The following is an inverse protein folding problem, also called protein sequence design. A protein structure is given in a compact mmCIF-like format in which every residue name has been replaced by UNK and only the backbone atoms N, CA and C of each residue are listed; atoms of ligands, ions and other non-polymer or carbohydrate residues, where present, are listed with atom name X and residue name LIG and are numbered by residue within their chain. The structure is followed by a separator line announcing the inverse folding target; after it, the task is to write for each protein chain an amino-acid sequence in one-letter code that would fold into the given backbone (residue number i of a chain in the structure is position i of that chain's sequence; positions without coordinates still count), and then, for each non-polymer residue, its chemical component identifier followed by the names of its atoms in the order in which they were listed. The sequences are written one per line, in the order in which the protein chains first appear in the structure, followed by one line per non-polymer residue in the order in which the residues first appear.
data_IF_104555665348
#
_entry.id   IF_104555665348
#
_cell.length_a   1.000
_cell.length_b   1.000
_cell.length_c   1.000
_cell.angle_alpha   90.00
_cell.angle_beta   90.00
_cell.angle_gamma   90.00
#
_symmetry.space_group_name_H-M   'P 1'
#
loop_
_entity.id
_entity.type
_entity.pdbx_description
1 polymer ?
#
# COMPACT_ATOMS: atom_id res chain seq x y z
N UNK A 1 18.03 -2.72 -0.37
CA UNK A 1 18.47 -1.36 -1.13
C UNK A 1 19.07 -0.25 0.23
N UNK A 2 20.50 -0.68 0.35
CA UNK A 2 20.82 0.27 1.40
C UNK A 2 20.28 2.08 1.13
N UNK A 3 20.74 2.10 2.51
CA UNK A 3 20.20 3.72 2.71
C UNK A 3 21.84 4.13 2.75
N UNK A 4 21.94 5.53 2.21
CA UNK A 4 22.99 6.38 2.54
C UNK A 4 22.39 7.58 3.63
N UNK A 5 23.85 8.94 4.11
CA UNK A 5 23.50 9.36 4.57
C UNK A 5 24.24 10.73 3.65
N UNK A 6 23.64 11.95 2.66
CA UNK A 6 24.46 12.47 2.27
C UNK A 6 23.77 13.75 2.50
N UNK A 7 24.73 14.79 3.30
CA UNK A 7 24.39 15.54 4.09
C UNK A 7 23.68 15.98 5.10
N UNK A 8 23.04 14.44 5.55
CA UNK A 8 22.26 14.23 7.15
C UNK A 8 20.77 14.51 6.14
N UNK A 9 20.56 13.85 5.00
CA UNK A 9 19.38 13.14 4.72
C UNK A 9 19.33 12.00 3.92
N UNK A 10 19.09 11.07 4.39
CA UNK A 10 18.74 9.94 4.42
C UNK A 10 18.35 9.53 2.67
N UNK A 11 19.42 8.98 1.97
CA UNK A 11 18.93 8.88 0.53
C UNK A 11 19.10 7.17 -0.02
N UNK A 12 18.67 6.67 -0.94
CA UNK A 12 18.42 5.00 -1.42
C UNK A 12 18.69 5.53 -2.85
N UNK A 13 19.77 4.64 -3.45
CA UNK A 13 19.99 4.22 -4.95
C UNK A 13 18.95 3.90 -5.99
N UNK A 14 19.01 4.79 -6.80
CA UNK A 14 17.82 4.45 -7.71
C UNK A 14 18.16 3.88 -9.26
N UNK A 15 17.96 2.64 -9.02
CA UNK A 15 18.34 1.77 -10.10
C UNK A 15 17.58 2.17 -11.65
N UNK A 16 16.42 2.80 -11.38
CA UNK A 16 15.49 3.64 -13.20
C UNK A 16 16.44 4.58 -13.26
N UNK A 17 16.95 5.43 -12.51
CA UNK A 17 17.99 6.34 -12.85
C UNK A 17 19.18 5.78 -13.79
N UNK A 18 20.03 4.71 -13.28
CA UNK A 18 21.17 4.23 -13.91
C UNK A 18 20.62 3.29 -15.61
N UNK A 19 19.62 2.76 -14.97
CA UNK A 19 18.95 2.32 -16.56
C UNK A 19 18.68 3.43 -17.71
N UNK A 20 18.10 4.78 -17.00
CA UNK A 20 18.00 5.53 -18.22
C UNK A 20 19.22 5.96 -19.00
N UNK A 21 20.81 6.07 -17.89
CA UNK A 21 21.68 6.19 -18.09
C UNK A 21 22.50 5.39 -19.20
N UNK A 22 22.00 4.27 -18.65
CA UNK A 22 22.41 3.02 -20.07
C UNK A 22 21.44 3.00 -21.59
N UNK A 23 20.52 3.89 -21.31
CA UNK A 23 19.49 3.69 -22.13
C UNK A 23 20.40 4.80 -23.31
N UNK A 24 20.56 6.01 -22.84
CA UNK A 24 21.16 7.45 -23.54
C UNK A 24 22.34 7.56 -24.14
N UNK A 25 23.23 6.88 -23.44
CA UNK A 25 24.53 6.52 -24.00
C UNK A 25 24.40 6.51 -25.50
N UNK A 26 25.17 6.96 -26.62
CA UNK A 26 24.96 6.61 -27.80
C UNK A 26 25.55 5.69 -28.69
N UNK A 27 24.84 4.59 -29.47
CA UNK A 27 25.97 3.74 -30.24
C UNK A 27 24.44 3.07 -30.82
N UNK A 28 24.82 2.46 -31.97
CA UNK A 28 24.08 1.39 -32.93
C UNK A 28 23.72 -0.27 -32.29
N UNK A 29 24.28 -0.59 -31.45
CA UNK A 29 23.80 -2.06 -30.59
C UNK A 29 24.19 -1.92 -29.30
N UNK A 30 22.46 -2.19 -28.71
CA UNK A 30 22.36 -1.90 -27.56
C UNK A 30 22.78 -3.23 -26.67
N UNK A 31 23.11 -4.65 -27.39
CA UNK A 31 23.61 -5.35 -26.40
C UNK A 31 25.49 -5.36 -26.07
N UNK A 32 26.20 -5.12 -27.49
CA UNK A 32 27.21 -4.88 -26.86
C UNK A 32 27.62 -3.71 -26.23
N UNK A 33 26.63 -2.54 -26.40
CA UNK A 33 27.40 -1.22 -25.65
C UNK A 33 26.99 -1.76 -23.90
N UNK A 34 25.74 -2.67 -23.25
CA UNK A 34 25.69 -2.56 -21.62
C UNK A 34 26.85 -3.46 -21.58
N UNK A 35 27.34 -4.50 -22.24
CA UNK A 35 28.56 -5.24 -22.08
C UNK A 35 29.92 -4.51 -21.13
N UNK A 36 30.05 -3.25 -22.28
CA UNK A 36 30.97 -2.74 -22.07
C UNK A 36 30.72 -1.42 -20.86
N UNK A 37 29.73 -0.82 -20.69
CA UNK A 37 29.42 -0.21 -19.63
C UNK A 37 29.59 -1.28 -18.91
N UNK A 38 29.07 -2.16 -18.07
CA UNK A 38 29.13 -2.99 -17.19
C UNK A 38 30.86 -3.37 -17.04
N UNK A 39 32.04 -3.93 -18.33
CA UNK A 39 33.29 -3.93 -18.13
C UNK A 39 33.65 -2.90 -17.30
N UNK A 40 33.30 -1.32 -17.75
CA UNK A 40 34.49 0.15 -17.39
C UNK A 40 33.48 0.21 -15.90
N UNK A 41 32.69 -0.02 -15.57
CA UNK A 41 32.20 0.55 -14.19
C UNK A 41 32.92 -0.95 -13.11
N UNK A 42 32.29 -1.87 -13.68
CA UNK A 42 33.16 -2.78 -12.90
C UNK A 42 35.03 -2.60 -12.63
N UNK A 43 35.77 -2.51 -13.62
CA UNK A 43 36.85 -2.08 -12.90
C UNK A 43 37.28 -0.32 -12.47
N UNK A 44 36.12 0.43 -12.75
CA UNK A 44 35.97 1.85 -11.75
C UNK A 44 35.96 1.83 -10.15
N UNK A 45 34.63 0.71 -10.07
CA UNK A 45 33.93 0.69 -8.89
C UNK A 45 34.52 -0.30 -8.07
N UNK A 46 35.58 -1.56 -8.85
CA UNK A 46 36.14 -2.51 -8.25
C UNK A 46 35.76 -3.41 -7.48
N UNK A 47 34.20 -3.94 -8.36
CA UNK A 47 33.13 -5.05 -8.07
C UNK A 47 33.16 -5.41 -9.30
N UNK A 48 32.64 -7.18 -8.60
CA UNK A 48 32.38 -8.35 -9.78
C UNK A 48 31.53 -7.34 -10.97
N UNK A 49 32.04 -8.03 -12.30
CA UNK A 49 31.07 -7.51 -13.08
C UNK A 49 29.47 -7.65 -13.06
N UNK A 50 29.43 -9.29 -12.95
CA UNK A 50 28.01 -10.01 -12.14
C UNK A 50 27.54 -8.70 -11.80
N UNK A 51 27.70 -8.33 -10.83
CA UNK A 51 27.70 -7.08 -9.62
C UNK A 51 27.36 -5.99 -10.65
N UNK A 52 27.74 -5.08 -10.92
CA UNK A 52 27.22 -4.17 -11.97
C UNK A 52 26.55 -4.69 -12.87
N UNK A 53 26.37 -5.79 -13.41
CA UNK A 53 24.75 -6.14 -14.38
C UNK A 53 24.16 -6.12 -13.84
N UNK A 54 24.06 -6.67 -12.20
CA UNK A 54 23.09 -7.05 -11.38
C UNK A 54 22.11 -5.54 -10.97
N UNK A 55 22.65 -4.51 -10.76
CA UNK A 55 22.71 -3.11 -10.59
C UNK A 55 21.26 -2.20 -11.94
N UNK A 56 22.41 -2.72 -13.29
CA UNK A 56 21.68 -2.39 -14.49
C UNK A 56 20.32 -2.98 -14.50
N UNK A 57 20.25 -4.27 -14.41
CA UNK A 57 18.98 -4.85 -14.30
C UNK A 57 17.85 -4.70 -12.79
N UNK A 58 18.09 -3.64 -11.92
CA UNK A 58 17.40 -3.00 -11.16
C UNK A 58 17.79 -3.95 -9.94
N UNK A 59 18.57 -5.10 -9.64
CA UNK A 59 18.45 -5.85 -8.52
C UNK A 59 19.59 -5.48 -7.97
N UNK A 60 19.44 -4.96 -7.08
CA UNK A 60 20.21 -4.56 -5.65
C UNK A 60 20.76 -2.91 -6.48
N UNK A 61 21.26 -2.28 -5.20
CA UNK A 61 22.50 -1.30 -5.84
C UNK A 61 23.38 -1.16 -5.38
N UNK A 62 24.72 0.00 -5.52
CA UNK A 62 25.98 -0.06 -4.69
C UNK A 62 25.90 -0.06 -3.22
N UNK A 63 26.59 -0.40 -2.57
CA UNK A 63 26.80 -1.18 -1.44
C UNK A 63 27.23 0.37 -0.32
N UNK A 64 27.70 1.27 -1.19
CA UNK A 64 28.49 2.17 -0.64
C UNK A 64 28.41 3.56 -1.15
N UNK A 65 28.08 4.95 -0.71
CA UNK A 65 28.00 6.22 -1.58
C UNK A 65 28.98 6.59 -2.23
N UNK A 66 30.42 6.17 -2.28
CA UNK A 66 31.85 5.93 -2.97
C UNK A 66 31.61 5.35 -4.34
N UNK A 67 30.55 3.94 -4.01
CA UNK A 67 30.17 3.36 -5.44
C UNK A 67 29.23 4.26 -6.32
N UNK A 68 28.27 4.67 -5.82
CA UNK A 68 27.26 5.38 -6.09
C UNK A 68 27.88 7.23 -6.87
N UNK A 69 29.21 7.45 -6.31
CA UNK A 69 29.83 9.05 -7.02
C UNK A 69 30.55 8.14 -8.06
N UNK A 70 31.48 7.04 -7.91
CA UNK A 70 32.24 6.64 -9.19
C UNK A 70 31.28 6.32 -10.46
N UNK A 71 30.10 5.50 -10.16
CA UNK A 71 29.18 5.62 -11.50
C UNK A 71 28.89 6.66 -12.16
N UNK A 72 28.37 8.17 -10.96
CA UNK A 72 27.66 8.91 -11.27
C UNK A 72 29.44 9.10 -12.32
N UNK A 73 30.72 10.16 -11.96
CA UNK A 73 31.55 10.41 -12.49
C UNK A 73 31.92 9.46 -14.35
N UNK A 74 31.25 8.24 -14.08
CA UNK A 74 31.48 7.87 -15.52
C UNK A 74 30.39 8.31 -16.23
N UNK A 75 29.42 8.49 -15.80
CA UNK A 75 28.12 8.94 -16.70
C UNK A 75 28.34 10.59 -16.72
N UNK A 76 29.38 11.02 -16.64
CA UNK A 76 29.46 13.00 -15.86
C UNK A 76 28.16 13.39 -15.59
N UNK A 77 27.65 13.29 -14.98
CA UNK A 77 26.52 13.20 -13.90
C UNK A 77 26.61 13.78 -12.65
N UNK A 78 25.53 14.33 -11.45
CA UNK A 78 25.90 14.68 -10.62
C UNK A 78 25.29 13.37 -9.84
N UNK A 79 26.16 12.98 -9.16
CA UNK A 79 25.79 11.77 -8.06
C UNK A 79 24.35 11.65 -7.23
N UNK A 80 24.01 13.09 -6.84
CA UNK A 80 22.32 13.20 -6.40
C UNK A 80 21.97 12.78 -7.33
N UNK A 81 21.55 13.08 -8.43
CA UNK A 81 21.25 12.63 -9.84
C UNK A 81 20.11 10.73 -9.53
N UNK A 82 21.94 10.15 -8.91
CA UNK A 82 21.41 8.99 -8.93
C UNK A 82 20.50 8.11 -7.76
N UNK A 83 20.34 9.13 -6.29
CA UNK A 83 19.41 8.92 -5.62
C UNK A 83 18.30 9.78 -5.70
N UNK A 84 17.68 8.90 -4.43
CA UNK A 84 16.18 9.46 -4.71
C UNK A 84 15.90 9.54 -2.85
N UNK A 85 15.83 10.81 -1.88
CA UNK A 85 15.51 10.78 -0.81
C UNK A 85 14.32 10.37 -0.54
N UNK A 86 14.91 9.55 1.42
CA UNK A 86 13.43 8.33 1.73
C UNK A 86 13.04 9.74 2.80
N UNK A 87 11.78 10.45 2.00
CA UNK A 87 10.81 10.89 2.98
C UNK A 87 10.74 9.93 3.37
N UNK A 88 10.61 10.22 4.84
CA UNK A 88 9.55 9.19 5.96
C UNK A 88 8.86 9.83 6.22
N UNK A 89 7.05 10.19 5.60
CA UNK A 89 6.36 10.88 6.24
C UNK A 89 6.08 11.00 7.45
N UNK A 90 6.46 12.15 8.57
CA UNK A 90 5.78 11.94 9.77
C UNK A 90 4.94 12.54 10.18
N UNK A 91 3.94 11.68 10.98
CA UNK A 91 2.37 11.57 11.22
C UNK A 91 2.44 12.60 12.90
N UNK A 92 1.94 13.63 12.75
CA UNK A 92 1.20 14.46 14.09
C UNK A 92 0.21 15.12 13.97
N UNK A 93 -0.58 14.18 14.65
CA UNK A 93 -2.17 14.42 14.60
C UNK A 93 -2.62 15.14 14.99
N UNK A 94 -3.20 16.43 15.53
CA UNK A 94 -3.74 17.53 16.31
C UNK A 94 -5.00 17.59 16.24
N UNK A 95 -6.10 17.38 17.45
CA UNK A 95 -7.44 17.60 17.17
C UNK A 95 -7.66 19.50 16.79
N UNK A 96 -8.33 19.35 15.86
CA UNK A 96 -8.37 20.64 15.18
C UNK A 96 -9.20 21.89 15.91
N UNK A 97 -10.05 21.67 17.27
CA UNK A 97 -10.43 21.52 18.50
C UNK A 97 -10.62 20.75 19.69
N UNK A 98 -10.90 21.81 21.12
CA UNK A 98 -11.73 20.96 22.08
C UNK A 98 -13.19 20.28 22.02
N UNK A 99 -13.95 20.37 20.61
CA UNK A 99 -15.32 20.15 20.17
C UNK A 99 -15.27 18.86 20.30
N UNK A 100 -16.10 17.79 21.19
CA UNK A 100 -15.94 16.32 20.80
C UNK A 100 -16.97 15.66 19.75
N UNK A 101 -17.18 16.71 18.55
CA UNK A 101 -17.94 16.17 17.67
C UNK A 101 -17.07 16.63 16.33
N UNK A 102 -16.39 18.01 17.05
CA UNK A 102 -14.84 17.75 15.75
C UNK A 102 -14.04 16.68 15.85
N UNK A 103 -13.39 16.68 17.37
CA UNK A 103 -12.87 15.48 17.56
C UNK A 103 -13.25 14.01 16.87
N UNK A 104 -14.65 14.19 16.76
CA UNK A 104 -15.21 12.10 16.16
C UNK A 104 -15.06 12.32 14.53
N UNK A 105 -15.24 13.90 14.31
CA UNK A 105 -15.35 13.78 12.48
C UNK A 105 -13.87 14.14 12.26
N UNK A 106 -12.98 14.15 12.91
CA UNK A 106 -11.42 14.44 12.63
C UNK A 106 -10.92 12.93 12.69
N UNK A 107 -11.20 12.44 13.75
CA UNK A 107 -10.82 10.88 13.38
C UNK A 107 -11.09 10.08 12.47
N UNK A 108 -12.58 10.29 11.80
CA UNK A 108 -13.31 9.47 10.60
C UNK A 108 -12.72 10.16 9.80
N UNK A 109 -11.99 11.23 9.49
CA UNK A 109 -11.61 11.59 7.99
C UNK A 109 -10.04 11.19 7.93
N UNK A 110 -9.43 11.08 9.08
CA UNK A 110 -8.12 10.45 9.60
C UNK A 110 -8.09 8.92 9.08
N UNK A 111 -8.78 8.07 9.37
CA UNK A 111 -9.37 7.06 9.15
C UNK A 111 -10.04 6.51 7.74
N UNK A 112 -10.22 7.70 7.00
CA UNK A 112 -11.37 7.70 5.79
C UNK A 112 -9.92 7.72 4.96
N UNK A 113 -8.69 8.85 5.39
CA UNK A 113 -7.64 9.15 4.32
C UNK A 113 -6.33 7.56 5.02
N UNK A 114 -6.46 7.22 5.53
CA UNK A 114 -5.88 5.82 5.57
C UNK A 114 -6.16 4.79 4.65
N UNK A 115 -7.49 4.40 4.79
CA UNK A 115 -8.48 3.73 3.60
C UNK A 115 -7.92 4.03 2.45
N UNK A 116 -8.24 5.31 1.77
CA UNK A 116 -7.44 5.66 0.89
C UNK A 116 -5.95 5.36 0.27
N UNK A 117 -5.00 5.75 1.31
CA UNK A 117 -3.74 6.39 1.21
C UNK A 117 -2.90 4.81 0.81
N UNK A 118 -3.54 3.68 1.85
CA UNK A 118 -2.71 2.25 2.33
C UNK A 118 -3.44 1.09 1.70
N UNK A 119 -4.92 1.11 1.56
CA UNK A 119 -5.96 0.37 1.29
C UNK A 119 -5.70 0.61 -0.39
N UNK A 120 -5.99 1.49 -1.28
CA UNK A 120 -6.67 2.34 -2.40
C UNK A 120 -5.30 2.72 -3.17
N UNK A 121 -3.82 2.38 -2.67
CA UNK A 121 -2.95 2.36 -3.80
C UNK A 121 -3.15 1.00 -4.15
N UNK A 122 -3.09 1.61 -5.97
CA UNK A 122 -2.62 0.59 -6.98
C UNK A 122 -1.50 -0.43 -6.51
N UNK A 123 -0.50 0.44 -5.33
CA UNK A 123 0.85 -0.54 -4.72
C UNK A 123 0.17 -1.54 -3.98
N UNK A 124 -1.12 -1.64 -3.36
CA UNK A 124 -1.61 -3.15 -2.27
C UNK A 124 -1.45 -4.20 -2.81
N UNK A 125 -1.61 -4.21 -4.40
CA UNK A 125 -1.75 -5.34 -4.99
C UNK A 125 -0.11 -6.24 -5.45
N UNK A 126 0.56 -5.16 -5.84
CA UNK A 126 2.48 -4.68 -5.82
C UNK A 126 2.80 -5.19 -4.63
N UNK A 127 1.98 -5.02 -3.00
CA UNK A 127 2.52 -5.92 -1.98
C UNK A 127 2.16 -7.15 -1.48
N UNK A 128 0.56 -7.43 -1.83
CA UNK A 128 0.48 -8.34 -2.09
C UNK A 128 1.12 -9.53 -2.35
N UNK A 129 1.17 -9.08 -3.64
CA UNK A 129 2.11 -10.53 -4.62
C UNK A 129 3.36 -10.05 -4.00
N UNK A 130 4.00 -9.63 -3.61
CA UNK A 130 5.50 -9.73 -2.78
C UNK A 130 5.62 -10.38 -1.46
N UNK A 131 4.17 -9.84 -0.90
CA UNK A 131 4.06 -10.56 0.28
C UNK A 131 3.79 -12.18 0.64
N UNK A 132 3.09 -12.52 -0.52
CA UNK A 132 3.00 -13.81 -1.15
C UNK A 132 3.73 -14.56 -1.57
N UNK A 133 4.51 -13.47 -2.22
CA UNK A 133 5.97 -13.94 -3.42
C UNK A 133 7.02 -14.27 -2.32
N UNK A 134 7.71 -13.07 -1.01
CA UNK A 134 7.76 -13.30 0.26
C UNK A 134 7.88 -14.97 1.03
N UNK A 135 6.88 -15.92 0.81
CA UNK A 135 6.55 -17.18 1.23
C UNK A 135 6.60 -18.12 0.49
N UNK A 136 6.65 -17.73 -0.82
CA UNK A 136 6.73 -18.90 -2.49
C UNK A 136 8.42 -18.80 -2.74
N UNK A 137 9.42 -17.64 -3.39
CA UNK A 137 10.17 -17.54 -3.90
C UNK A 137 11.19 -16.43 -3.08
N UNK A 138 12.44 -16.74 -2.89
CA UNK A 138 13.55 -15.71 -2.53
C UNK A 138 13.84 -14.41 -3.15
N UNK A 139 12.68 -13.47 -3.55
CA UNK A 139 12.50 -11.91 -3.78
C UNK A 139 13.70 -11.23 -3.66
N UNK A 140 13.55 -10.45 -4.59
CA UNK A 140 15.30 -9.54 -3.86
C UNK A 140 15.04 -8.64 -2.80
N UNK A 141 15.82 -8.14 -1.87
CA UNK A 141 15.56 -7.83 -0.99
C UNK A 141 15.14 -6.31 -0.64
N UNK A 142 15.29 -5.89 -2.50
CA UNK A 142 15.02 -4.21 -2.43
C UNK A 142 13.07 -4.24 -2.51
N UNK A 143 12.58 -5.16 -2.99
CA UNK A 143 11.29 -5.33 -2.60
C UNK A 143 10.56 -5.41 -1.52
N UNK A 144 10.92 -6.45 -0.63
CA UNK A 144 11.17 -6.43 0.97
C UNK A 144 11.21 -5.14 2.03
N UNK A 145 12.29 -3.94 1.62
CA UNK A 145 12.84 -3.10 2.19
C UNK A 145 11.44 -2.41 1.81
N UNK A 146 10.65 -2.14 0.67
CA UNK A 146 9.79 -0.82 0.31
C UNK A 146 8.72 -1.82 1.05
N UNK A 147 8.10 -2.90 1.02
CA UNK A 147 7.32 -3.46 1.94
C UNK A 147 7.53 -2.83 3.45
N UNK A 148 8.65 -3.28 4.05
CA UNK A 148 8.88 -3.39 5.40
C UNK A 148 9.08 -1.21 5.60
N UNK A 149 9.10 -0.62 4.80
CA UNK A 149 9.14 0.65 5.33
C UNK A 149 7.59 1.44 5.09
N UNK A 150 6.60 1.07 4.15
CA UNK A 150 5.34 1.12 4.13
C UNK A 150 4.78 0.18 5.21
N UNK A 151 4.59 -0.70 6.12
CA UNK A 151 4.43 -1.04 6.95
C UNK A 151 4.99 -0.38 8.40
N UNK A 152 6.62 -0.23 8.10
CA UNK A 152 6.06 0.98 9.50
C UNK A 152 5.65 2.11 9.58
N UNK A 153 5.54 2.68 8.15
CA UNK A 153 4.88 4.09 8.14
C UNK A 153 3.44 3.42 8.34
N UNK A 154 2.37 2.78 8.31
CA UNK A 154 0.97 2.53 8.86
C UNK A 154 0.98 2.77 9.89
N UNK A 155 2.40 1.51 11.04
CA UNK A 155 2.43 1.34 12.20
C UNK A 155 2.48 2.93 13.34
N UNK A 156 3.45 3.53 12.58
CA UNK A 156 3.54 5.36 12.62
C UNK A 156 2.24 6.13 12.46
N UNK A 157 1.39 5.73 11.58
CA UNK A 157 0.42 6.12 11.10
C UNK A 157 -0.66 5.98 12.31
N UNK A 158 -1.36 4.62 13.13
CA UNK A 158 -1.85 4.22 14.50
C UNK A 158 -1.41 4.31 15.57
N UNK A 159 0.16 4.51 15.80
CA UNK A 159 0.36 4.79 17.01
C UNK A 159 0.23 6.12 17.36
N UNK A 160 0.71 7.12 16.01
CA UNK A 160 -0.06 8.49 16.05
C UNK A 160 -1.42 8.72 16.39
N UNK A 161 -2.51 7.95 15.83
CA UNK A 161 -3.58 8.28 15.87
C UNK A 161 -4.65 7.29 17.22
N UNK A 162 -3.76 7.08 18.02
CA UNK A 162 -3.65 6.03 18.92
C UNK A 162 -3.75 7.18 19.99
N UNK A 163 -2.14 8.16 19.99
CA UNK A 163 -1.73 9.21 20.66
C UNK A 163 -2.03 10.29 20.97
N UNK A 164 -3.09 10.49 19.85
CA UNK A 164 -4.19 11.53 19.48
C UNK A 164 -5.27 11.65 20.60
N UNK A 165 -5.79 10.30 20.16
CA UNK A 165 -7.05 9.72 21.01
C UNK A 165 -7.04 10.12 22.69
N UNK A 166 -5.67 9.53 23.12
CA UNK A 166 -5.37 9.25 24.06
C UNK A 166 -4.90 11.07 24.64
N UNK A 167 -4.84 11.67 24.22
CA UNK A 167 -4.54 13.10 24.72
C UNK A 167 -6.03 13.69 24.66
N UNK A 168 -7.13 13.68 23.74
CA UNK A 168 -8.11 13.92 23.39
C UNK A 168 -9.43 13.60 24.81
N UNK A 169 -8.68 12.63 25.23
CA UNK A 169 -9.51 11.23 26.50
C UNK A 169 -9.84 12.10 27.24
N UNK A 170 -9.54 12.78 27.90
CA UNK A 170 -10.18 13.47 28.80
C UNK A 170 -11.56 15.06 28.57
N UNK A 171 -11.66 15.17 26.87
CA UNK A 171 -12.43 16.31 26.30
C UNK A 171 -13.43 15.50 26.06
N UNK A 172 -13.55 13.95 25.79
CA UNK A 172 -14.60 13.20 25.14
C UNK A 172 -15.63 12.72 26.11
N UNK A 173 -16.43 11.64 25.99
CA UNK A 173 -17.38 10.73 26.33
C UNK A 173 -16.47 9.48 26.54
N UNK A 174 -16.11 8.96 27.81
CA UNK A 174 -16.17 7.78 27.95
C UNK A 174 -16.39 6.64 26.43
N UNK A 175 -18.02 6.63 26.14
CA UNK A 175 -18.29 5.81 25.38
C UNK A 175 -18.14 6.22 23.95
N UNK A 176 -18.00 7.56 23.41
CA UNK A 176 -16.89 8.00 22.68
C UNK A 176 -15.64 7.33 22.45
N UNK A 177 -14.53 7.42 23.39
CA UNK A 177 -13.20 7.00 23.37
C UNK A 177 -13.58 5.23 22.65
N UNK A 178 -14.06 4.68 23.23
CA UNK A 178 -14.43 3.55 23.40
C UNK A 178 -14.74 2.93 21.71
N UNK A 179 -15.69 3.86 21.17
CA UNK A 179 -16.36 3.71 20.00
C UNK A 179 -14.74 3.84 18.93
N UNK A 180 -14.37 5.09 19.24
CA UNK A 180 -13.37 5.36 18.52
C UNK A 180 -12.13 4.56 18.33
N UNK A 181 -11.60 4.30 20.10
CA UNK A 181 -10.59 3.15 19.89
C UNK A 181 -11.17 1.83 19.15
N UNK A 182 -12.16 1.49 19.33
CA UNK A 182 -12.51 0.09 18.34
C UNK A 182 -12.45 0.09 17.30
N UNK A 183 -13.04 1.44 16.24
CA UNK A 183 -12.62 1.67 15.19
C UNK A 183 -11.50 2.10 14.59
N UNK A 184 -10.35 2.43 15.22
CA UNK A 184 -8.79 2.88 14.63
C UNK A 184 -8.69 1.15 14.87
N UNK A 185 -8.93 0.23 15.92
CA UNK A 185 -8.55 -1.20 15.57
C UNK A 185 -8.96 -1.39 15.21
N UNK A 186 -10.18 -1.39 14.22
CA UNK A 186 -10.91 -2.58 13.52
C UNK A 186 -10.17 -2.15 11.80
N UNK A 187 -9.89 -0.77 11.58
CA UNK A 187 -8.54 -0.02 10.32
C UNK A 187 -7.32 -0.63 10.46
N UNK A 188 -6.83 -1.18 11.77
CA UNK A 188 -5.59 -1.64 11.54
C UNK A 188 -5.73 -3.32 11.50
N UNK A 189 -6.42 -3.81 11.83
CA UNK A 189 -6.69 -4.85 11.62
C UNK A 189 -7.01 -5.22 10.35
N UNK A 190 -7.99 -4.71 9.92
CA UNK A 190 -8.12 -4.62 8.21
C UNK A 190 -6.82 -4.39 7.48
N UNK A 191 -5.85 -3.35 7.63
CA UNK A 191 -4.71 -3.72 7.05
C UNK A 191 -3.91 -4.82 7.54
N UNK A 192 -3.64 -4.94 8.49
CA UNK A 192 -2.74 -6.38 8.75
C UNK A 192 -3.33 -7.59 7.93
N UNK A 193 -5.20 -7.51 8.04
CA UNK A 193 -5.48 -8.69 7.30
C UNK A 193 -5.40 -8.33 5.89
N UNK A 194 -5.31 -7.42 5.61
CA UNK A 194 -4.95 -7.16 4.00
C UNK A 194 -3.51 -7.39 3.55
N UNK A 195 -2.63 -7.09 4.76
CA UNK A 195 -1.27 -7.49 4.34
C UNK A 195 -1.01 -9.01 4.39
N UNK A 196 -1.68 -9.90 4.99
CA UNK A 196 -1.75 -11.18 5.07
C UNK A 196 -2.40 -12.28 3.75
N UNK A 197 -3.47 -11.86 4.16
CA UNK A 197 -4.59 -12.67 3.24
C UNK A 197 -4.64 -11.86 1.62
N UNK A 198 -4.95 -13.22 0.52
CA UNK A 198 -4.78 -12.96 -0.85
C UNK A 198 -6.18 -11.84 -1.07
N UNK A 199 -6.95 -12.05 -0.38
CA UNK A 199 -8.54 -11.29 -1.01
C UNK A 199 -8.74 -10.64 0.58
N UNK A 200 -8.74 -9.37 0.03
CA UNK A 200 -9.07 -8.02 1.01
C UNK A 200 -10.47 -7.96 1.11
N UNK A 201 -11.34 -8.37 0.20
CA UNK A 201 -12.67 -8.66 -0.25
C UNK A 201 -13.10 -9.61 1.08
N UNK A 202 -12.72 -10.74 1.85
CA UNK A 202 -13.12 -11.43 2.69
C UNK A 202 -12.84 -10.55 4.16
N UNK A 203 -12.64 -9.43 4.40
CA UNK A 203 -12.36 -9.09 5.35
C UNK A 203 -13.81 -8.99 6.11
N UNK A 204 -15.09 -8.66 5.91
CA UNK A 204 -16.34 -8.62 6.10
C UNK A 204 -16.56 -10.23 6.63
N UNK A 205 -16.24 -11.40 6.09
CA UNK A 205 -16.16 -12.28 6.89
C UNK A 205 -15.88 -12.41 8.16
N UNK A 206 -14.66 -11.92 8.20
CA UNK A 206 -13.90 -11.84 9.32
C UNK A 206 -14.23 -11.21 10.66
N UNK A 207 -14.95 -10.03 10.32
CA UNK A 207 -15.59 -8.87 10.59
C UNK A 207 -16.49 -8.59 10.41
N UNK A 208 -17.99 -9.29 11.02
CA UNK A 208 -19.19 -9.27 10.82
C UNK A 208 -19.68 -7.67 11.03
N UNK A 209 -19.15 -6.97 11.47
CA UNK A 209 -19.80 -5.42 11.76
C UNK A 209 -19.56 -4.64 10.69
N UNK A 210 -18.53 -4.69 10.50
CA UNK A 210 -18.28 -3.99 8.76
C UNK A 210 -19.27 -4.68 7.65
N UNK A 211 -18.88 -6.14 7.38
CA UNK A 211 -19.89 -6.48 6.64
C UNK A 211 -21.59 -6.28 6.12
N UNK A 212 -22.11 -6.41 7.94
CA UNK A 212 -23.87 -6.15 8.49
C UNK A 212 -23.62 -4.32 7.73
N UNK A 213 -22.88 -3.05 8.09
CA UNK A 213 -23.49 -1.90 8.35
C UNK A 213 -23.28 -1.59 6.74
N UNK A 214 -22.57 -2.46 6.08
CA UNK A 214 -23.32 -1.82 4.21
C UNK A 214 -23.86 -3.23 3.62
N UNK A 215 -25.25 -2.51 2.86
CA UNK A 215 -25.69 -3.42 2.83
C UNK A 215 -25.28 -4.44 1.27
N UNK A 216 -24.50 -3.55 0.94
CA UNK A 216 -23.41 -4.00 0.04
C UNK A 216 -23.06 -5.23 0.21
N UNK A 217 -22.35 -5.15 1.13
CA UNK A 217 -21.27 -6.24 1.73
C UNK A 217 -21.87 -7.31 2.82
N UNK A 218 -23.12 -7.37 2.78
CA UNK A 218 -24.30 -7.81 3.45
C UNK A 218 -24.36 -8.75 2.81
N UNK A 219 -24.72 -8.42 1.44
CA UNK A 219 -25.52 -9.32 0.07
C UNK A 219 -24.32 -10.41 0.00
N UNK A 220 -23.06 -9.70 0.23
CA UNK A 220 -21.48 -10.54 -0.71
C UNK A 220 -21.60 -11.42 0.62
N UNK A 221 -21.73 -10.95 1.96
CA UNK A 221 -21.45 -12.39 2.83
C UNK A 221 -22.84 -13.57 3.05
N UNK A 222 -24.12 -13.48 2.99
CA UNK A 222 -25.34 -13.67 2.61
C UNK A 222 -25.00 -15.08 1.17
N UNK A 223 -24.08 -13.84 0.18
CA UNK A 223 -24.48 -15.04 -1.10
C UNK A 223 -23.04 -16.24 -0.43
N UNK A 224 -22.12 -16.21 0.31
CA UNK A 224 -21.11 -16.19 0.63
C UNK A 224 -21.08 -17.46 1.87
N UNK A 225 -22.29 -17.66 2.54
CA UNK A 225 -22.55 -17.94 3.72
C UNK A 225 -23.77 -19.50 2.85
N UNK A 226 -24.20 -18.99 2.28
CA UNK A 226 -25.30 -19.96 1.83
C UNK A 226 -25.61 -20.59 0.38
N UNK A 227 -24.42 -19.80 -0.49
CA UNK A 227 -24.27 -20.33 -2.01
C UNK A 227 -23.50 -20.82 -2.56
N UNK A 228 -22.08 -19.92 -2.20
CA UNK A 228 -20.83 -20.03 -2.79
C UNK A 228 -20.67 -22.01 -2.54
N UNK A 229 -20.28 -22.50 -3.77
CA UNK A 229 -20.00 -24.07 -4.27
C UNK A 229 -21.13 -25.12 -4.26
N UNK A 230 -22.16 -23.87 -4.49
CA UNK A 230 -23.67 -24.47 -4.87
C UNK A 230 -23.64 -24.59 -6.71
N UNK A 231 -24.45 -25.04 -7.19
CA UNK A 231 -25.09 -25.56 -8.59
C UNK A 231 -25.94 -23.27 -8.68
N UNK A 232 -26.00 -22.94 -7.75
CA UNK A 232 -26.87 -21.46 -8.13
C UNK A 232 -25.72 -20.04 -8.27
N UNK A 233 -24.31 -20.79 -8.25
CA UNK A 233 -23.22 -19.84 -8.84
C UNK A 233 -23.23 -19.25 -10.13
N UNK A 234 -24.58 -19.14 -10.73
CA UNK A 234 -24.86 -18.91 -12.00
C UNK A 234 -25.87 -17.08 -11.86
N UNK A 235 -26.37 -17.14 -10.56
CA UNK A 235 -27.06 -16.21 -10.28
C UNK A 235 -26.27 -15.17 -9.61
N UNK A 236 -24.99 -15.64 -9.47
CA UNK A 236 -24.21 -15.03 -9.06
C UNK A 236 -23.30 -13.26 -10.33
N UNK A 237 -23.36 -14.24 -11.77
CA UNK A 237 -22.97 -13.65 -12.18
C UNK A 237 -23.49 -12.64 -13.05
N UNK A 238 -24.99 -12.52 -12.63
CA UNK A 238 -26.10 -11.79 -12.62
C UNK A 238 -26.10 -10.76 -11.76
N UNK A 239 -25.34 -10.80 -10.63
CA UNK A 239 -24.90 -10.04 -9.48
C UNK A 239 -24.10 -9.08 -10.40
N UNK A 240 -22.81 -9.78 -10.11
CA UNK A 240 -21.37 -8.76 -10.84
C UNK A 240 -22.01 -7.79 -12.31
N UNK A 241 -22.57 -8.51 -12.96
CA UNK A 241 -23.23 -7.31 -14.50
C UNK A 241 -23.55 -6.23 -13.53
N UNK A 242 -24.82 -6.89 -12.86
CA UNK A 242 -25.43 -5.70 -12.36
C UNK A 242 -24.72 -4.54 -11.09
N UNK A 243 -23.35 -4.92 -10.67
CA UNK A 243 -22.59 -4.06 -10.06
C UNK A 243 -21.46 -3.16 -10.90
N UNK A 244 -21.02 -3.97 -11.65
CA UNK A 244 -20.38 -3.60 -13.16
C UNK A 244 -20.98 -2.10 -13.97
N UNK A 245 -22.54 -2.42 -13.83
CA UNK A 245 -23.70 -1.17 -14.67
C UNK A 245 -23.38 -0.09 -13.64
N UNK A 246 -23.89 -0.40 -12.31
CA UNK A 246 -24.04 0.51 -11.41
C UNK A 246 -22.81 1.73 -10.94
N UNK A 247 -21.21 1.20 -10.96
CA UNK A 247 -20.68 1.73 -10.86
C UNK A 247 -19.77 2.00 -11.72
N UNK A 248 -19.79 1.90 -12.79
CA UNK A 248 -19.24 2.64 -14.05
C UNK A 248 -17.34 2.39 -13.82
N UNK A 249 -17.10 1.73 -13.45
CA UNK A 249 -15.81 0.89 -12.73
C UNK A 249 -15.80 -0.51 -14.00
N UNK A 250 -14.98 -0.57 -15.18
CA UNK A 250 -14.52 -1.43 -15.44
C UNK A 250 -13.27 -2.09 -15.92
N UNK A 251 -12.63 -2.26 -14.52
CA UNK A 251 -11.50 -2.45 -14.39
C UNK A 251 -11.56 -3.81 -13.63
N UNK A 252 -11.89 -5.00 -14.13
CA UNK A 252 -11.84 -6.29 -14.20
C UNK A 252 -10.38 -6.83 -14.74
N UNK A 253 -9.25 -7.06 -13.88
CA UNK A 253 -8.18 -8.21 -14.04
C UNK A 253 -8.90 -9.56 -14.29
N UNK A 254 -9.48 -9.59 -15.82
CA UNK A 254 -9.86 -10.98 -16.18
C UNK A 254 -9.07 -12.48 -15.61
N UNK A 255 -9.95 -13.22 -15.00
CA UNK A 255 -9.26 -14.30 -14.59
C UNK A 255 -8.86 -15.61 -15.69
N UNK A 256 -8.12 -14.91 -17.02
CA UNK A 256 -8.10 -15.97 -18.06
C UNK A 256 -6.68 -16.04 -18.03
N UNK A 257 -5.95 -15.07 -17.56
CA UNK A 257 -4.42 -15.71 -17.79
C UNK A 257 -3.77 -16.01 -16.30
N UNK A 258 -4.35 -16.33 -15.37
CA UNK A 258 -3.86 -17.11 -14.44
C UNK A 258 -4.51 -17.93 -13.46
N UNK A 259 -5.85 -19.04 -14.43
CA UNK A 259 -6.28 -20.20 -13.73
C UNK A 259 -5.97 -20.61 -12.28
N UNK A 260 -7.25 -19.87 -11.85
CA UNK A 260 -7.58 -20.25 -10.72
C UNK A 260 -8.64 -19.57 -10.29
N UNK A 261 -9.89 -20.18 -9.43
CA UNK A 261 -10.96 -19.40 -8.87
C UNK A 261 -10.76 -18.44 -8.08
N UNK A 262 -11.17 -16.71 -9.16
CA UNK A 262 -11.02 -15.66 -7.98
C UNK A 262 -12.13 -14.61 -8.33
N UNK A 263 -12.59 -14.36 -7.31
CA UNK A 263 -13.66 -13.55 -6.88
C UNK A 263 -13.43 -12.04 -7.05
N UNK A 264 -14.52 -11.30 -8.26
CA UNK A 264 -13.75 -10.38 -8.50
C UNK A 264 -14.62 -9.04 -7.71
N UNK A 265 -14.28 -8.32 -6.58
CA UNK A 265 -14.56 -6.71 -6.57
C UNK A 265 -13.53 -6.05 -7.70
N UNK A 266 -13.83 -5.26 -8.28
CA UNK A 266 -12.43 -4.57 -8.86
C UNK A 266 -11.72 -3.58 -8.00
N UNK A 267 -10.35 -4.50 -7.89
CA UNK A 267 -9.64 -4.12 -6.96
C UNK A 267 -9.47 -2.62 -6.57
N UNK A 268 -9.88 -1.39 -6.80
CA UNK A 268 -10.27 0.17 -6.99
C UNK A 268 -11.82 0.32 -6.14
N UNK A 269 -12.42 -0.79 -5.98
CA UNK A 269 -14.02 -0.62 -5.47
C UNK A 269 -13.86 -0.88 -4.04
N UNK A 270 -12.82 -1.83 -4.04
CA UNK A 270 -12.85 -2.30 -1.98
C UNK A 270 -12.53 -1.24 -1.21
N UNK A 271 -11.59 0.13 -1.25
CA UNK A 271 -11.48 0.75 -0.68
C UNK A 271 -12.07 1.56 -0.45
N UNK A 272 -13.17 2.03 -1.19
CA UNK A 272 -14.18 3.05 -1.50
C UNK A 272 -15.63 2.21 -0.66
N UNK A 273 -15.74 0.99 -1.01
CA UNK A 273 -17.17 0.09 -0.17
C UNK A 273 -16.41 0.01 1.31
N UNK A 274 -15.14 0.35 1.70
CA UNK A 274 -14.44 0.36 3.08
C UNK A 274 -14.52 1.56 3.59
N UNK A 275 -14.24 2.37 2.76
CA UNK A 275 -14.34 3.98 3.54
C UNK A 275 -16.06 4.28 3.66
N UNK A 276 -16.71 3.99 2.56
CA UNK A 276 -18.59 4.00 2.96
C UNK A 276 -18.75 3.32 3.88
N UNK A 277 -18.13 1.92 4.40
CA UNK A 277 -18.81 1.09 5.50
C UNK A 277 -18.63 1.66 6.57
N UNK A 278 -16.81 2.15 6.26
CA UNK A 278 -16.35 3.25 7.57
C UNK A 278 -17.50 4.47 8.58
N UNK A 279 -17.85 5.22 7.39
CA UNK A 279 -18.76 6.29 7.48
C UNK A 279 -19.84 5.78 7.86
N UNK A 280 -20.87 4.45 7.16
CA UNK A 280 -22.02 3.63 7.99
C UNK A 280 -21.71 3.37 9.18
N UNK A 281 -20.57 3.04 9.39
CA UNK A 281 -20.41 2.71 11.34
C UNK A 281 -20.66 4.19 12.31
N UNK A 282 -19.70 4.64 12.10
CA UNK A 282 -19.78 6.24 12.59
C UNK A 282 -21.00 6.69 12.55
N UNK A 283 -21.87 6.72 11.57
CA UNK A 283 -23.16 7.36 11.88
C UNK A 283 -23.97 6.00 12.94
N UNK A 284 -23.83 5.39 12.83
CA UNK A 284 -24.51 3.94 13.59
C UNK A 284 -23.75 4.33 15.10
N UNK A 285 -22.38 4.62 15.43
CA UNK A 285 -21.96 4.64 16.51
C UNK A 285 -22.15 5.89 17.00
N UNK A 286 -22.17 7.36 16.21
CA UNK A 286 -22.20 8.48 16.68
C UNK A 286 -24.11 8.74 16.57
N UNK A 287 -24.90 8.41 16.04
CA UNK A 287 -26.90 8.42 15.92
C UNK A 287 -26.75 9.85 16.55
N UNK A 288 -26.52 10.17 17.65
CA UNK A 288 -26.39 11.64 18.15
C UNK A 288 -25.91 12.98 17.53
N UNK A 289 -25.08 12.80 17.14
CA UNK A 289 -24.45 13.43 16.44
C UNK A 289 -25.26 14.31 14.80
N UNK A 290 -26.11 13.79 14.34
CA UNK A 290 -27.01 12.86 13.28
C UNK A 290 -28.18 13.38 13.28
N UNK A 291 -28.86 13.07 14.49
CA UNK A 291 -30.65 12.88 14.91
C UNK A 291 -30.56 14.72 15.14
N UNK A 292 -31.55 15.12 14.31
CA UNK A 292 -31.64 16.65 14.66
C UNK A 292 -32.22 16.41 15.89
N UNK A 293 -32.55 17.43 16.86
CA UNK A 293 -33.61 17.83 18.08
C UNK A 293 -34.06 18.76 17.20
#
# INVERSE_FOLDING_TARGET
MRSFLDDGVACNFCPEKLQNLYIEAKSFDKAKKYVKIDEDLHQIVGVEADTVKKWRLGKFGPDTLDEVKKIAEYFKIDYQELLTPIVTKEFNFNAPSDDEKQIIIYIHKLLTDFLYTYLSASDMYSFHISYSMRRRNNETESVNEAIDRIHVEVEDYFINLYKLLDTESLKIRQSTYDKLHRLITECHALYDYACTESHTSDWPFYNKRWGMANPRLEKLLDYYENYYGTEEDNEYKDFENDYTSETGISDYILANDLGGEYMPMAYDAVPREFARTLALLFREDFKELFEDK
#
